data_IF_047597362107
#
_entry.id   IF_047597362107
#
_cell.length_a   1.000
_cell.length_b   1.000
_cell.length_c   1.000
_cell.angle_alpha   90.00
_cell.angle_beta   90.00
_cell.angle_gamma   90.00
#
_symmetry.space_group_name_H-M   'P 1'
#
loop_
_entity.id
_entity.type
_entity.pdbx_description
1 polymer ?
#
# COMPACT_ATOMS: atom_id res chain seq x y z
N UNK A 1 -8.77 -15.61 -15.86
CA UNK A 1 -7.91 -14.28 -16.83
C UNK A 1 -6.53 -15.19 -17.18
N UNK A 2 -5.86 -14.85 -18.24
CA UNK A 2 -5.40 -15.46 -19.02
C UNK A 2 -3.90 -14.91 -18.96
N UNK A 3 -2.58 -15.84 -18.67
CA UNK A 3 -1.25 -16.00 -18.94
C UNK A 3 -1.21 -15.29 -19.90
N UNK A 4 0.23 -14.53 -19.48
CA UNK A 4 2.00 -15.24 -20.28
C UNK A 4 3.05 -14.31 -19.96
N UNK A 5 4.08 -15.04 -19.39
CA UNK A 5 5.43 -14.65 -19.15
C UNK A 5 6.11 -14.28 -19.67
N UNK A 6 7.17 -12.87 -19.71
CA UNK A 6 8.36 -12.94 -20.21
C UNK A 6 9.33 -11.99 -19.55
N UNK A 7 10.27 -11.86 -19.52
CA UNK A 7 11.16 -11.29 -18.84
C UNK A 7 11.86 -10.07 -19.26
N UNK A 8 11.07 -9.03 -18.26
CA UNK A 8 11.55 -7.61 -18.55
C UNK A 8 13.46 -7.22 -17.88
N UNK A 9 14.17 -7.06 -19.02
CA UNK A 9 15.52 -7.22 -18.39
C UNK A 9 15.73 -5.29 -18.60
N UNK A 10 15.43 -4.53 -17.76
CA UNK A 10 15.77 -3.49 -17.20
C UNK A 10 16.96 -3.41 -16.60
N UNK A 11 18.05 -3.00 -18.03
CA UNK A 11 19.47 -3.58 -17.77
C UNK A 11 19.92 -1.67 -17.30
N UNK A 12 20.40 -2.16 -15.84
CA UNK A 12 20.70 -1.41 -14.62
C UNK A 12 22.41 -0.53 -15.33
N UNK A 13 22.80 0.31 -16.31
CA UNK A 13 23.51 0.55 -16.55
C UNK A 13 24.62 1.84 -15.18
N UNK A 14 25.05 1.19 -13.98
CA UNK A 14 25.51 2.47 -13.36
C UNK A 14 26.69 3.19 -14.12
N UNK A 15 26.12 4.34 -14.05
CA UNK A 15 26.96 5.33 -14.65
C UNK A 15 27.37 6.11 -13.24
N UNK A 16 28.38 5.88 -12.70
CA UNK A 16 29.19 7.04 -11.82
C UNK A 16 29.26 8.58 -12.12
N UNK A 17 28.10 9.36 -11.75
CA UNK A 17 27.72 10.54 -12.01
C UNK A 17 28.44 11.32 -10.71
N UNK A 18 29.33 12.07 -10.32
CA UNK A 18 29.61 12.57 -9.38
C UNK A 18 28.32 13.71 -8.97
N UNK A 19 28.32 13.89 -7.45
CA UNK A 19 26.45 15.10 -7.47
C UNK A 19 26.68 16.64 -7.82
N UNK A 20 26.51 17.50 -8.82
CA UNK A 20 26.30 18.40 -9.00
C UNK A 20 26.08 19.23 -7.86
N UNK A 21 26.58 20.57 -7.36
CA UNK A 21 26.34 20.94 -6.03
C UNK A 21 25.08 21.55 -6.18
N UNK A 22 24.67 21.61 -4.92
CA UNK A 22 23.15 21.67 -4.69
C UNK A 22 23.03 23.86 -4.87
N UNK A 23 22.51 23.76 -5.57
CA UNK A 23 21.29 25.14 -5.97
C UNK A 23 20.05 25.05 -5.37
N UNK A 24 19.95 25.43 -4.61
CA UNK A 24 18.53 26.08 -3.74
C UNK A 24 17.67 26.15 -5.04
N UNK A 25 16.83 25.89 -5.72
CA UNK A 25 16.35 26.13 -6.76
C UNK A 25 15.16 27.89 -5.98
N UNK A 26 15.20 29.24 -7.16
CA UNK A 26 14.50 30.15 -7.33
C UNK A 26 13.48 29.79 -7.11
N UNK A 27 12.30 30.84 -6.40
CA UNK A 27 11.02 30.48 -6.64
C UNK A 27 9.88 30.23 -7.52
N UNK A 28 8.93 29.14 -7.42
CA UNK A 28 8.29 28.40 -8.21
C UNK A 28 7.78 29.43 -8.73
N UNK A 29 7.68 29.73 -9.79
CA UNK A 29 6.30 30.31 -10.50
C UNK A 29 5.84 29.30 -11.07
N UNK A 30 3.96 29.67 -10.82
CA UNK A 30 2.91 28.39 -11.49
C UNK A 30 2.97 29.02 -13.13
N UNK A 31 2.60 28.30 -14.04
CA UNK A 31 2.59 28.26 -15.21
C UNK A 31 2.41 27.05 -16.32
N UNK A 32 1.75 27.05 -17.47
CA UNK A 32 1.67 26.05 -18.53
C UNK A 32 2.95 25.84 -18.92
N UNK A 33 3.13 24.36 -18.79
CA UNK A 33 4.42 24.19 -19.67
C UNK A 33 3.96 23.04 -20.57
N UNK A 34 4.38 22.50 -22.02
CA UNK A 34 4.06 21.86 -22.92
C UNK A 34 5.37 20.97 -23.20
N UNK A 35 5.20 19.80 -22.10
CA UNK A 35 6.09 18.26 -22.01
C UNK A 35 5.47 16.93 -23.01
N UNK A 36 6.30 16.70 -23.93
CA UNK A 36 5.29 15.19 -25.02
C UNK A 36 4.26 15.37 -25.34
N UNK A 37 3.56 16.87 -25.77
CA UNK A 37 2.62 16.72 -25.77
C UNK A 37 1.38 17.11 -25.04
N UNK A 38 2.02 17.01 -23.89
CA UNK A 38 0.83 17.49 -22.84
C UNK A 38 1.05 18.36 -22.16
N UNK A 39 -0.14 19.45 -21.92
CA UNK A 39 -0.13 21.21 -21.51
C UNK A 39 -0.37 20.90 -19.88
N UNK A 40 0.88 20.85 -19.37
CA UNK A 40 1.23 20.86 -17.73
C UNK A 40 0.48 21.89 -16.98
N UNK A 41 0.20 22.26 -15.98
CA UNK A 41 0.22 23.26 -14.84
C UNK A 41 1.26 22.75 -13.85
N UNK A 42 2.21 23.78 -13.88
CA UNK A 42 3.08 23.68 -12.76
C UNK A 42 2.40 24.52 -11.65
N UNK A 43 2.00 23.36 -10.57
CA UNK A 43 1.31 24.09 -9.46
C UNK A 43 3.11 23.94 -8.75
N UNK A 44 3.34 24.92 -8.00
CA UNK A 44 4.29 25.46 -6.73
C UNK A 44 4.27 24.69 -5.61
N UNK A 45 4.91 23.64 -4.96
CA UNK A 45 4.43 23.29 -3.42
C UNK A 45 6.09 23.44 -3.41
N UNK A 46 6.12 23.87 -1.72
CA UNK A 46 7.42 24.92 -1.45
C UNK A 46 8.70 23.88 -1.69
N UNK A 47 7.95 21.77 -1.05
CA UNK A 47 9.38 20.97 -1.31
C UNK A 47 9.31 19.75 -2.46
N UNK A 48 8.11 20.44 -3.45
CA UNK A 48 7.85 19.11 -4.09
C UNK A 48 7.29 20.36 -5.68
N UNK A 49 8.03 19.76 -6.95
CA UNK A 49 7.41 20.15 -8.29
C UNK A 49 6.10 19.38 -8.71
N UNK A 50 5.09 19.85 -8.91
CA UNK A 50 3.67 18.86 -9.42
C UNK A 50 3.80 19.57 -10.45
N UNK A 51 3.55 18.79 -11.83
CA UNK A 51 3.39 19.04 -12.97
C UNK A 51 2.26 18.56 -13.61
N UNK A 52 0.64 19.10 -13.22
CA UNK A 52 -0.61 18.70 -13.35
C UNK A 52 -0.79 18.84 -15.15
N UNK A 53 -1.43 17.41 -15.71
CA UNK A 53 -1.71 17.56 -16.86
C UNK A 53 -3.54 18.43 -16.45
N UNK A 54 -3.75 19.56 -17.31
CA UNK A 54 -4.55 20.31 -17.62
C UNK A 54 -5.71 19.78 -17.83
N UNK A 55 -6.14 18.93 -18.38
CA UNK A 55 -7.51 17.72 -17.98
C UNK A 55 -7.85 17.42 -17.08
N UNK A 56 -7.25 17.25 -15.92
CA UNK A 56 -7.14 17.45 -14.30
C UNK A 56 -8.07 18.22 -13.98
N UNK A 57 -9.42 18.06 -13.26
CA UNK A 57 -10.11 18.72 -12.43
C UNK A 57 -9.77 19.77 -12.01
N UNK A 58 -10.10 21.24 -11.41
CA UNK A 58 -9.52 22.52 -10.26
C UNK A 58 -9.14 21.37 -9.12
N UNK A 59 -10.72 20.99 -9.05
CA UNK A 59 -10.66 20.56 -7.36
C UNK A 59 -9.62 19.39 -7.05
N UNK A 60 -9.78 17.98 -7.94
CA UNK A 60 -8.44 17.15 -7.91
C UNK A 60 -6.70 17.55 -7.91
N UNK A 61 -7.05 19.06 -8.62
CA UNK A 61 -5.57 19.51 -8.73
C UNK A 61 -5.38 19.86 -7.01
N UNK A 62 -6.30 21.14 -6.76
CA UNK A 62 -5.91 21.66 -5.45
C UNK A 62 -6.04 20.41 -4.14
N UNK A 63 -6.68 19.52 -4.42
CA UNK A 63 -6.32 18.16 -3.14
C UNK A 63 -4.78 17.29 -3.50
N UNK A 64 -4.70 17.09 -4.90
CA UNK A 64 -3.03 16.63 -4.90
C UNK A 64 -2.46 17.43 -4.24
N UNK A 65 -2.28 18.79 -4.42
CA UNK A 65 -1.37 19.96 -4.21
C UNK A 65 -1.38 20.16 -2.17
N UNK A 66 -2.66 19.66 -1.71
CA UNK A 66 -2.18 19.71 -0.54
C UNK A 66 -1.57 18.43 0.43
N UNK A 67 -1.98 17.45 -0.41
CA UNK A 67 -1.61 16.04 -0.12
C UNK A 67 0.10 15.77 -0.30
N UNK A 68 0.71 16.30 -1.79
CA UNK A 68 1.89 15.74 -1.54
C UNK A 68 3.22 16.47 -0.75
N UNK A 69 2.65 17.40 -0.34
CA UNK A 69 3.44 18.68 1.14
C UNK A 69 3.41 17.91 1.86
N UNK A 70 2.34 16.71 2.56
CA UNK A 70 2.40 16.24 3.81
C UNK A 70 3.20 14.70 3.16
N UNK A 71 2.51 14.41 1.89
CA UNK A 71 3.50 13.18 1.77
C UNK A 71 5.14 13.39 1.49
N UNK A 72 5.22 14.31 1.49
CA UNK A 72 6.96 14.88 1.12
C UNK A 72 7.78 15.05 2.70
N UNK A 73 6.84 16.11 3.61
CA UNK A 73 7.03 16.19 4.78
C UNK A 73 7.44 14.65 5.72
N UNK A 74 6.49 13.53 5.66
CA UNK A 74 6.30 12.64 6.23
C UNK A 74 7.21 11.99 5.78
N UNK A 75 8.11 11.58 4.42
CA UNK A 75 8.53 10.77 4.17
C UNK A 75 10.45 11.54 4.75
N UNK A 76 10.48 12.53 4.29
CA UNK A 76 11.49 13.08 4.52
C UNK A 76 11.70 13.37 6.17
N UNK A 77 10.56 13.14 6.86
CA UNK A 77 10.84 12.69 8.69
C UNK A 77 11.16 11.48 8.75
N UNK A 78 10.52 10.72 7.85
CA UNK A 78 11.21 8.70 8.48
C UNK A 78 12.62 8.70 7.94
N UNK A 79 12.95 9.11 7.06
CA UNK A 79 14.47 9.24 6.52
C UNK A 79 15.29 9.77 7.48
N UNK A 80 15.04 11.33 8.02
CA UNK A 80 15.67 12.04 8.67
C UNK A 80 16.72 12.63 7.96
N UNK A 81 16.01 13.01 6.25
CA UNK A 81 17.17 13.66 5.39
C UNK A 81 16.27 14.32 4.44
N UNK A 82 16.77 15.52 3.96
CA UNK A 82 16.04 15.95 2.63
C UNK A 82 15.76 15.71 1.19
N UNK A 83 14.88 15.99 0.78
CA UNK A 83 15.70 15.57 -1.20
C UNK A 83 16.28 16.16 -1.36
N UNK A 84 17.27 15.84 -2.07
CA UNK A 84 18.69 16.43 -3.01
C UNK A 84 18.55 17.66 -3.71
N UNK A 85 17.33 17.92 -4.15
CA UNK A 85 16.70 18.83 -4.92
C UNK A 85 14.85 18.10 -5.05
N UNK A 86 14.51 18.99 -5.35
CA UNK A 86 13.01 19.22 -5.57
C UNK A 86 12.60 18.23 -6.60
N UNK A 87 11.65 16.63 -5.66
CA UNK A 87 11.09 16.55 -6.72
C UNK A 87 10.13 16.43 -7.64
N UNK A 88 10.19 16.31 -9.03
CA UNK A 88 9.12 16.83 -10.23
C UNK A 88 8.28 15.72 -10.21
N UNK A 89 7.24 15.82 -10.06
CA UNK A 89 5.57 14.63 -9.81
C UNK A 89 4.75 15.19 -11.35
N UNK A 90 4.63 14.25 -12.10
CA UNK A 90 3.88 14.42 -12.82
C UNK A 90 3.42 14.05 -13.36
N UNK A 91 2.02 14.54 -12.96
CA UNK A 91 0.42 13.94 -12.80
C UNK A 91 -0.65 13.80 -14.15
N UNK A 92 -0.58 12.73 -14.60
CA UNK A 92 -1.16 12.95 -15.93
C UNK A 92 -2.80 12.84 -16.09
N UNK A 93 -3.44 12.99 -16.92
CA UNK A 93 -5.02 12.74 -16.95
C UNK A 93 -5.16 11.44 -17.25
N UNK A 94 -4.86 10.41 -18.31
CA UNK A 94 -5.11 9.47 -18.66
C UNK A 94 -3.96 8.75 -18.49
N UNK A 95 -4.22 6.94 -18.50
CA UNK A 95 -3.62 6.13 -18.59
C UNK A 95 -2.91 5.58 -19.97
N UNK A 96 -3.42 6.32 -20.78
CA UNK A 96 -3.43 6.47 -22.45
C UNK A 96 -1.99 7.54 -22.35
N UNK A 97 -2.12 8.59 -21.88
CA UNK A 97 -1.18 9.85 -21.59
C UNK A 97 -0.41 9.64 -20.26
N UNK A 98 -0.63 8.70 -19.24
CA UNK A 98 0.32 8.22 -18.91
C UNK A 98 1.55 7.21 -19.05
N UNK A 99 1.02 6.40 -20.25
CA UNK A 99 2.30 5.10 -21.10
C UNK A 99 2.99 6.46 -22.48
N UNK A 100 1.98 7.46 -22.78
CA UNK A 100 2.87 8.43 -23.77
C UNK A 100 3.98 9.38 -22.84
N UNK A 101 3.52 9.75 -21.75
CA UNK A 101 4.38 10.66 -20.90
C UNK A 101 5.64 9.20 -20.41
N UNK A 102 5.72 7.76 -19.77
CA UNK A 102 6.47 7.21 -19.47
C UNK A 102 7.46 7.03 -20.89
N UNK A 103 7.27 7.17 -22.15
CA UNK A 103 7.76 6.93 -23.56
C UNK A 103 8.67 8.04 -23.91
N UNK A 104 8.28 9.20 -23.47
CA UNK A 104 8.94 10.45 -24.54
C UNK A 104 9.47 11.31 -22.85
N UNK A 105 9.13 10.96 -21.32
CA UNK A 105 9.90 11.76 -20.54
C UNK A 105 10.94 11.67 -19.82
N UNK A 106 11.13 9.64 -19.72
CA UNK A 106 11.66 8.75 -19.10
C UNK A 106 12.33 8.32 -20.47
N UNK A 107 12.09 7.97 -21.54
CA UNK A 107 12.90 7.31 -22.74
C UNK A 107 12.33 6.19 -22.66
N UNK A 108 11.25 5.08 -22.51
CA UNK A 108 10.75 3.91 -22.30
C UNK A 108 10.56 3.52 -23.70
N UNK A 109 10.89 2.35 -24.29
CA UNK A 109 10.26 1.96 -25.46
C UNK A 109 8.47 2.08 -25.12
N UNK A 110 8.32 2.29 -26.60
CA UNK A 110 6.91 2.09 -26.66
C UNK A 110 6.30 0.75 -25.63
N UNK A 111 6.37 -0.11 -26.10
CA UNK A 111 6.01 -1.13 -25.34
C UNK A 111 6.16 -1.62 -24.20
N UNK A 112 7.54 -0.91 -23.31
CA UNK A 112 7.54 -1.15 -21.76
C UNK A 112 6.69 -0.02 -21.39
N UNK A 113 6.54 1.43 -22.16
CA UNK A 113 6.09 2.12 -21.40
C UNK A 113 4.50 1.49 -21.48
N UNK A 114 3.89 1.28 -22.43
CA UNK A 114 2.62 0.54 -22.32
C UNK A 114 2.30 -0.38 -21.32
N UNK A 115 3.27 -1.35 -21.17
CA UNK A 115 3.52 -2.86 -20.54
C UNK A 115 3.96 -1.89 -18.73
N UNK A 116 4.25 -0.62 -18.06
CA UNK A 116 4.02 -0.29 -17.05
C UNK A 116 3.27 0.25 -16.55
N UNK A 117 2.03 1.22 -17.52
CA UNK A 117 1.09 1.82 -17.50
C UNK A 117 0.03 0.74 -17.27
N UNK A 118 -0.21 -0.28 -17.91
CA UNK A 118 -1.23 -1.50 -17.70
C UNK A 118 -0.70 -1.95 -16.36
N UNK A 119 0.12 -2.10 -15.42
CA UNK A 119 0.25 -2.63 -14.41
C UNK A 119 1.29 -2.09 -12.97
N UNK A 120 0.98 -0.52 -13.26
CA UNK A 120 1.73 0.45 -12.11
C UNK A 120 0.82 1.44 -12.57
N UNK A 121 0.32 2.14 -11.33
CA UNK A 121 -0.54 3.46 -11.32
C UNK A 121 0.36 4.99 -11.02
N UNK A 122 1.61 4.39 -10.83
CA UNK A 122 2.89 5.17 -10.74
C UNK A 122 3.92 4.92 -10.79
N UNK A 123 5.16 5.89 -11.28
CA UNK A 123 6.43 5.36 -11.34
C UNK A 123 7.55 6.01 -10.98
N UNK A 124 8.61 5.71 -10.43
CA UNK A 124 9.93 6.86 -10.11
C UNK A 124 10.51 6.42 -11.01
N UNK A 125 11.57 7.56 -11.88
CA UNK A 125 12.48 7.12 -12.57
C UNK A 125 14.09 7.34 -12.22
N UNK A 126 14.32 6.15 -11.54
CA UNK A 126 15.40 6.70 -10.56
C UNK A 126 16.79 7.67 -11.39
N UNK A 127 17.09 7.46 -12.92
CA UNK A 127 17.95 8.07 -13.52
C UNK A 127 17.21 10.39 -13.80
N UNK A 128 16.72 10.14 -13.88
CA UNK A 128 15.67 11.72 -13.50
C UNK A 128 15.83 12.23 -12.28
N UNK A 129 15.17 11.19 -11.36
CA UNK A 129 14.57 11.59 -9.75
C UNK A 129 13.20 12.04 -10.34
N UNK A 130 12.65 12.02 -11.28
CA UNK A 130 11.21 11.76 -11.97
C UNK A 130 10.73 10.94 -11.05
N UNK A 131 9.09 11.57 -10.75
CA UNK A 131 7.70 10.38 -10.68
C UNK A 131 6.96 10.53 -11.48
N UNK A 132 6.12 9.76 -12.51
CA UNK A 132 4.73 9.97 -12.78
C UNK A 132 3.68 9.26 -12.22
N UNK A 133 2.45 9.58 -12.56
CA UNK A 133 1.44 9.28 -11.78
C UNK A 133 0.06 8.96 -12.98
N UNK A 134 -0.39 8.59 -13.23
CA UNK A 134 -2.03 8.05 -13.52
C UNK A 134 -3.20 8.11 -12.69
N UNK A 135 -3.59 9.71 -12.89
CA UNK A 135 -4.53 10.05 -12.52
C UNK A 135 -6.08 9.53 -12.83
N UNK A 136 -6.26 8.88 -13.79
CA UNK A 136 -7.33 8.12 -13.97
C UNK A 136 -7.29 7.02 -13.36
N UNK A 137 -6.09 6.23 -12.84
CA UNK A 137 -5.83 4.97 -12.05
C UNK A 137 -6.35 4.85 -10.75
N UNK A 138 -6.10 6.24 -9.92
CA UNK A 138 -6.13 6.44 -8.79
C UNK A 138 -7.04 7.38 -8.09
N UNK A 139 -7.99 8.10 -9.08
CA UNK A 139 -8.87 9.45 -8.45
C UNK A 139 -10.05 9.59 -7.64
N UNK A 140 -10.19 8.06 -7.58
CA UNK A 140 -11.35 7.93 -6.68
C UNK A 140 -10.94 7.07 -5.70
N UNK A 141 -9.15 7.18 -5.17
CA UNK A 141 -8.92 6.33 -4.12
C UNK A 141 -8.28 7.25 -2.92
N UNK A 142 -8.79 7.17 -2.14
CA UNK A 142 -8.46 7.50 -0.69
C UNK A 142 -8.43 7.21 0.83
N UNK A 143 -7.09 7.35 0.81
CA UNK A 143 -5.99 8.86 0.94
C UNK A 143 -5.53 8.30 -0.84
N UNK A 144 -4.63 9.08 -1.52
CA UNK A 144 -4.61 9.07 -2.33
C UNK A 144 -2.49 8.39 -2.24
N UNK A 145 -2.21 7.07 -1.73
CA UNK A 145 -0.90 7.32 -1.15
C UNK A 145 0.06 6.89 -2.10
N UNK A 146 -0.51 6.70 -3.38
CA UNK A 146 0.90 5.78 -4.66
C UNK A 146 1.56 7.01 -4.56
N UNK A 147 1.79 8.89 -4.54
CA UNK A 147 3.03 9.79 -4.61
C UNK A 147 3.17 9.49 -3.37
N UNK A 148 2.80 8.95 -2.22
CA UNK A 148 4.06 9.02 -1.23
C UNK A 148 5.07 7.59 -1.03
N UNK A 149 4.15 6.53 -2.05
CA UNK A 149 5.30 5.45 -2.24
C UNK A 149 6.60 5.51 -3.20
N UNK A 150 5.84 6.37 -4.13
CA UNK A 150 7.26 6.91 -5.41
C UNK A 150 7.98 7.95 -4.53
N UNK A 151 8.09 8.86 -3.43
CA UNK A 151 8.51 9.35 -3.08
C UNK A 151 9.50 8.82 -1.84
N UNK A 152 9.31 7.56 -1.83
CA UNK A 152 10.02 6.80 -0.95
C UNK A 152 10.97 6.32 -1.57
N UNK A 153 10.77 5.74 -2.47
CA UNK A 153 11.78 5.37 -3.56
C UNK A 153 12.65 6.84 -3.94
N UNK A 154 12.76 8.10 -4.19
CA UNK A 154 13.26 8.88 -3.95
C UNK A 154 14.33 9.42 -3.25
N UNK A 155 13.67 9.26 -2.07
CA UNK A 155 14.53 9.23 -0.84
C UNK A 155 15.56 8.27 -0.34
N UNK A 156 15.05 6.81 -0.81
CA UNK A 156 16.07 5.33 -0.55
C UNK A 156 16.94 5.98 -1.36
N UNK A 157 16.99 6.18 -2.65
CA UNK A 157 18.14 6.17 -3.53
C UNK A 157 18.97 7.47 -2.87
N UNK A 158 18.84 8.36 -2.27
CA UNK A 158 19.30 9.26 -1.45
C UNK A 158 20.14 8.62 -0.41
N UNK A 159 19.01 8.16 0.18
CA UNK A 159 19.86 7.37 1.67
C UNK A 159 20.30 5.99 1.51
N UNK A 160 20.78 5.19 0.34
CA UNK A 160 21.39 4.30 -0.07
C UNK A 160 22.84 4.55 -0.34
N UNK A 161 22.91 5.50 -1.35
CA UNK A 161 24.08 6.20 -2.21
C UNK A 161 25.31 6.40 -1.95
N UNK A 162 26.36 5.70 -1.65
CA UNK A 162 26.61 4.64 -3.26
C UNK A 162 26.55 3.44 -2.36
N UNK A 163 25.68 2.50 -2.08
CA UNK A 163 25.53 1.45 -1.57
C UNK A 163 24.15 0.98 -1.67
N UNK A 164 23.87 1.59 -2.77
CA UNK A 164 22.27 1.00 -3.23
C UNK A 164 22.16 -0.58 -3.31
N UNK A 165 23.22 -1.32 -3.56
CA UNK A 165 24.10 -2.77 -4.01
C UNK A 165 22.93 -3.53 -2.72
N UNK A 166 23.22 -2.83 -1.60
CA UNK A 166 22.63 -3.39 0.00
C UNK A 166 21.42 -3.33 0.43
N UNK A 167 20.61 -2.52 -0.85
CA UNK A 167 19.24 -2.77 -0.01
C UNK A 167 18.81 -3.49 -1.39
N UNK A 168 18.15 -5.11 -0.22
CA UNK A 168 16.75 -5.55 -1.07
C UNK A 168 15.91 -5.16 -1.65
N UNK A 169 15.11 -5.96 -2.83
CA UNK A 169 13.59 -5.73 -2.67
C UNK A 169 12.51 -5.35 -1.87
N UNK A 170 12.77 -6.12 -0.98
CA UNK A 170 11.85 -6.54 -0.46
C UNK A 170 11.74 -5.78 0.54
N UNK A 171 12.61 -4.55 0.84
CA UNK A 171 13.37 -3.88 2.01
C UNK A 171 12.90 -2.18 1.37
N UNK A 172 13.74 -2.28 -0.23
CA UNK A 172 12.88 -0.94 -0.55
C UNK A 172 11.11 -1.00 -0.72
N UNK A 173 10.69 -1.92 -1.45
CA UNK A 173 9.35 -1.38 -1.82
C UNK A 173 8.64 -2.22 -0.58
N UNK A 174 8.99 -2.69 0.49
CA UNK A 174 8.09 -2.67 1.39
C UNK A 174 8.18 -1.62 2.15
N UNK A 175 9.48 -0.72 2.58
CA UNK A 175 9.27 0.49 3.10
C UNK A 175 8.06 1.56 2.49
N UNK A 176 8.48 1.37 1.28
CA UNK A 176 7.26 2.44 0.18
C UNK A 176 5.56 2.26 0.58
N UNK A 177 5.76 0.53 0.60
CA UNK A 177 4.25 -0.01 0.86
C UNK A 177 3.51 0.34 2.13
N UNK A 178 4.91 0.24 3.50
CA UNK A 178 4.47 0.56 4.76
C UNK A 178 4.59 2.19 4.89
N UNK A 179 5.35 3.14 4.17
CA UNK A 179 4.66 4.42 4.29
C UNK A 179 3.43 4.98 3.91
N UNK A 180 2.70 3.98 2.63
CA UNK A 180 1.37 3.70 2.62
C UNK A 180 0.18 3.54 3.28
N UNK A 181 0.93 2.42 3.69
CA UNK A 181 -0.15 2.04 4.97
C UNK A 181 -0.31 3.20 6.52
N UNK A 182 0.88 3.66 6.45
CA UNK A 182 1.27 5.09 7.56
C UNK A 182 0.68 6.50 7.35
N UNK A 183 0.21 6.47 5.77
CA UNK A 183 -0.44 7.98 5.82
C UNK A 183 -1.89 8.04 6.42
N UNK A 184 -2.00 9.06 6.66
CA UNK A 184 -3.58 9.39 7.56
C UNK A 184 -4.57 9.09 6.50
N UNK A 185 -5.38 8.34 7.44
CA UNK A 185 -7.22 7.53 6.65
C UNK A 185 -6.84 6.47 5.94
N UNK A 186 -5.00 5.79 5.88
CA UNK A 186 -4.74 4.55 5.22
C UNK A 186 -5.19 3.51 6.22
N UNK A 187 -5.73 3.54 7.16
CA UNK A 187 -5.81 2.49 8.52
C UNK A 187 -6.11 1.55 7.87
N UNK A 188 -7.27 1.48 6.69
CA UNK A 188 -7.50 0.21 6.33
C UNK A 188 -6.41 -0.55 5.56
N UNK A 189 -5.32 -0.03 4.63
CA UNK A 189 -4.47 -0.17 3.89
C UNK A 189 -3.80 -1.19 5.20
N UNK A 190 -3.36 -0.66 6.22
CA UNK A 190 -2.47 -1.32 8.00
C UNK A 190 -3.10 -2.47 7.99
N UNK A 191 -4.57 -2.29 8.01
CA UNK A 191 -5.53 -3.60 8.56
C UNK A 191 -5.10 -4.84 7.14
N UNK A 192 -4.86 -4.29 5.76
CA UNK A 192 -4.75 -5.64 4.60
C UNK A 192 -3.30 -5.90 4.87
N UNK A 193 -2.16 -4.99 5.33
CA UNK A 193 -1.38 -5.35 5.48
C UNK A 193 -0.60 -6.13 6.47
N UNK A 194 -1.24 -6.20 7.66
CA UNK A 194 -1.34 -7.27 8.41
C UNK A 194 -2.15 -8.76 8.32
N UNK A 195 -3.39 -8.49 8.17
CA UNK A 195 -3.81 -9.66 7.86
C UNK A 195 -3.95 -10.82 6.61
N UNK A 196 -3.66 -9.77 6.04
CA UNK A 196 -3.34 -10.54 4.04
C UNK A 196 -1.63 -10.84 4.46
N UNK A 197 -0.57 -10.75 5.31
CA UNK A 197 0.49 -10.94 5.65
C UNK A 197 0.65 -12.29 6.62
N UNK A 198 -0.57 -12.11 7.73
CA UNK A 198 -0.74 -13.35 8.28
C UNK A 198 -1.52 -14.38 7.16
N UNK A 199 -2.14 -14.01 6.80
CA UNK A 199 -2.91 -15.56 5.49
C UNK A 199 -1.57 -15.81 5.20
N UNK A 200 -0.78 -15.55 4.31
CA UNK A 200 0.53 -16.38 3.27
C UNK A 200 0.61 -17.21 4.43
N UNK A 201 0.55 -16.95 5.81
CA UNK A 201 1.46 -18.20 6.74
C UNK A 201 0.87 -18.99 6.78
N UNK A 202 -0.05 -19.01 6.89
CA UNK A 202 -1.57 -20.11 7.17
C UNK A 202 -1.87 -20.60 5.75
N UNK A 203 -1.80 -20.02 4.59
CA UNK A 203 -1.63 -20.71 3.62
C UNK A 203 -0.70 -21.48 3.30
N UNK A 204 0.74 -21.27 3.34
CA UNK A 204 1.49 -21.51 3.48
C UNK A 204 2.24 -21.10 2.25
N UNK A 205 2.11 -19.76 1.68
CA UNK A 205 2.03 -19.04 0.11
C UNK A 205 3.13 -18.06 0.57
N UNK A 206 3.69 -17.89 1.77
CA UNK A 206 4.99 -16.65 2.68
C UNK A 206 6.05 -17.05 1.88
N UNK A 207 6.73 -15.97 1.34
CA UNK A 207 7.77 -15.90 0.04
C UNK A 207 9.17 -16.19 1.39
N UNK A 208 10.22 -16.67 0.94
CA UNK A 208 11.38 -16.82 1.54
C UNK A 208 11.54 -15.28 1.06
N UNK A 209 12.39 -14.58 2.28
CA UNK A 209 12.87 -12.73 1.87
C UNK A 209 13.99 -12.97 0.58
N UNK A 210 15.03 -14.12 0.84
CA UNK A 210 16.15 -14.89 0.01
C UNK A 210 15.54 -14.45 -1.67
N UNK A 211 14.28 -14.86 -2.25
CA UNK A 211 13.95 -15.09 -3.72
C UNK A 211 13.15 -13.19 -3.23
N UNK A 212 13.11 -12.44 -2.88
CA UNK A 212 12.74 -11.03 -3.04
C UNK A 212 13.87 -9.71 -2.57
N UNK A 213 15.12 -10.37 -3.23
CA UNK A 213 16.43 -9.77 -2.86
C UNK A 213 16.58 -8.78 -4.05
N UNK A 214 16.69 -9.37 -5.42
CA UNK A 214 16.60 -8.45 -6.48
C UNK A 214 15.28 -7.76 -7.08
N UNK A 215 15.71 -6.75 -7.94
CA UNK A 215 14.17 -5.74 -8.75
C UNK A 215 13.69 -6.82 -9.43
N UNK A 216 14.57 -7.58 -10.26
CA UNK A 216 14.57 -8.73 -11.07
C UNK A 216 13.81 -9.86 -10.89
N UNK A 217 14.11 -10.13 -9.38
CA UNK A 217 13.21 -11.35 -9.10
C UNK A 217 11.76 -11.20 -8.28
N UNK A 218 11.85 -9.65 -8.06
CA UNK A 218 10.89 -8.91 -7.68
C UNK A 218 9.61 -8.75 -8.61
N UNK A 219 10.31 -8.30 -9.76
CA UNK A 219 9.16 -7.98 -10.85
C UNK A 219 8.86 -9.31 -11.62
N UNK A 220 9.37 -10.27 -11.52
CA UNK A 220 9.54 -11.78 -12.26
C UNK A 220 7.74 -12.43 -11.51
N UNK A 221 7.50 -12.13 -9.71
CA UNK A 221 6.58 -11.99 -9.44
C UNK A 221 5.39 -11.37 -9.75
N UNK A 222 4.41 -11.89 -10.36
CA UNK A 222 3.41 -11.46 -10.78
C UNK A 222 1.96 -12.18 -10.36
N UNK A 223 0.85 -11.63 -10.86
CA UNK A 223 -0.45 -12.24 -10.15
C UNK A 223 -0.82 -11.91 -8.66
N UNK A 224 -1.59 -13.32 -8.01
CA UNK A 224 -1.67 -12.82 -6.97
C UNK A 224 -0.16 -12.80 -6.00
N UNK A 225 0.40 -13.51 -6.04
CA UNK A 225 2.02 -13.71 -5.40
C UNK A 225 2.87 -11.60 -5.22
N UNK A 226 2.51 -11.52 -7.28
CA UNK A 226 2.66 -10.27 -7.49
C UNK A 226 1.93 -8.64 -6.39
N UNK A 227 0.42 -8.83 -6.19
CA UNK A 227 0.23 -8.33 -5.60
C UNK A 227 0.72 -8.49 -3.63
N UNK A 228 0.81 -9.70 -3.11
CA UNK A 228 0.94 -10.21 -1.70
C UNK A 228 2.18 -9.93 -1.21
N UNK A 229 3.02 -9.92 -2.50
CA UNK A 229 4.52 -9.82 -2.17
C UNK A 229 5.14 -8.56 -1.24
N UNK A 230 3.91 -7.01 -1.78
CA UNK A 230 3.89 -5.99 -0.74
C UNK A 230 3.72 -6.01 0.34
N UNK A 231 2.29 -6.93 0.28
CA UNK A 231 1.93 -7.01 2.02
C UNK A 231 3.31 -7.42 2.63
N UNK A 232 3.56 -8.66 2.66
CA UNK A 232 4.51 -9.38 3.33
C UNK A 232 5.60 -8.47 3.58
N UNK A 233 6.60 -7.91 2.61
CA UNK A 233 7.18 -6.57 2.69
C UNK A 233 7.27 -6.38 3.44
N UNK A 234 6.30 -4.96 3.48
CA UNK A 234 6.23 -4.00 4.23
C UNK A 234 5.59 -5.00 5.44
N UNK A 235 4.93 -5.63 6.11
CA UNK A 235 4.95 -6.19 7.51
C UNK A 235 6.27 -6.62 7.60
N UNK A 236 7.16 -7.23 6.75
CA UNK A 236 8.27 -7.68 7.10
C UNK A 236 9.33 -6.46 7.63
N UNK A 237 9.08 -5.53 6.93
CA UNK A 237 9.20 -3.92 6.90
C UNK A 237 9.40 -3.10 8.74
N UNK A 238 8.21 -3.11 8.78
CA UNK A 238 7.31 -3.07 10.18
C UNK A 238 7.82 -3.73 11.03
N UNK A 239 8.65 -5.01 11.19
CA UNK A 239 8.71 -5.76 12.12
C UNK A 239 10.17 -5.68 12.20
N UNK A 240 10.56 -5.57 11.32
CA UNK A 240 12.21 -5.30 10.94
C UNK A 240 12.51 -3.25 11.86
N UNK A 241 11.54 -2.39 11.56
CA UNK A 241 11.82 -1.26 12.16
C UNK A 241 11.54 -1.40 13.58
N UNK A 242 10.51 -2.28 14.48
CA UNK A 242 10.07 -2.49 15.63
C UNK A 242 11.34 -3.19 16.51
N UNK A 243 12.19 -3.96 16.14
CA UNK A 243 13.52 -4.41 16.51
C UNK A 243 14.56 -3.66 16.38
N UNK A 244 14.52 -2.96 15.69
CA UNK A 244 15.70 -2.08 15.38
C UNK A 244 15.25 -0.58 16.45
N UNK A 245 14.07 -0.22 17.05
CA UNK A 245 13.26 0.60 17.52
C UNK A 245 14.09 2.36 17.44
N UNK A 246 13.78 2.93 18.81
CA UNK A 246 14.26 4.81 18.51
C UNK A 246 13.42 5.73 17.50
N UNK A 247 13.70 6.92 17.30
CA UNK A 247 12.78 7.76 16.71
C UNK A 247 12.71 7.82 15.27
N UNK A 248 13.62 7.01 14.71
CA UNK A 248 13.98 6.57 13.11
C UNK A 248 14.67 5.55 12.79
N UNK A 249 14.37 4.38 12.65
CA UNK A 249 14.37 3.28 12.74
C UNK A 249 15.13 3.18 11.74
N UNK A 250 14.41 3.89 10.56
CA UNK A 250 14.82 3.37 9.16
C UNK A 250 15.95 4.13 8.51
N UNK A 251 16.15 5.39 9.24
CA UNK A 251 16.89 6.29 8.88
C UNK A 251 18.29 6.00 9.34
N UNK A 252 18.76 5.30 10.43
CA UNK A 252 19.40 4.81 10.93
C UNK A 252 20.05 3.38 10.67
N UNK A 253 18.88 2.70 9.90
CA UNK A 253 19.51 1.65 9.23
C UNK A 253 19.98 1.90 7.90
N UNK A 254 19.42 2.82 7.05
CA UNK A 254 20.55 3.14 5.84
C UNK A 254 21.70 3.63 5.92
N UNK A 255 21.80 4.67 6.95
CA UNK A 255 23.33 4.68 7.34
C UNK A 255 23.84 4.22 7.20
N UNK A 256 23.69 2.85 8.42
CA UNK A 256 24.38 1.82 8.41
C UNK A 256 24.50 0.46 6.74
N UNK A 257 23.73 0.97 5.96
CA UNK A 257 23.72 0.28 4.64
C UNK A 257 24.92 1.26 3.82
N UNK A 258 24.30 2.66 3.57
CA UNK A 258 25.44 3.61 2.97
C UNK A 258 26.46 3.32 3.34
N UNK A 259 27.34 3.06 5.11
CA UNK A 259 28.63 2.97 5.43
C UNK A 259 29.26 1.33 4.76
N UNK A 260 28.24 0.41 4.07
CA UNK A 260 29.24 -0.40 3.55
C UNK A 260 28.28 -2.23 4.52
N UNK A 261 27.54 -1.80 5.47
CA UNK A 261 26.84 -2.99 6.15
C UNK A 261 25.96 -3.70 5.13
N UNK A 262 25.57 -4.73 5.08
CA UNK A 262 24.37 -5.40 4.53
C UNK A 262 23.32 -5.25 5.82
N UNK A 263 21.90 -5.92 5.50
CA UNK A 263 21.05 -5.69 6.17
C UNK A 263 21.64 -6.29 7.35
N UNK A 264 21.81 -7.65 7.07
CA UNK A 264 22.02 -8.74 8.48
C UNK A 264 22.77 -7.71 9.64
N UNK A 265 24.17 -7.54 9.23
CA UNK A 265 24.78 -6.77 10.08
C UNK A 265 24.44 -5.66 11.10
N UNK A 266 23.46 -4.32 10.02
CA UNK A 266 22.81 -3.66 10.53
C UNK A 266 21.91 -3.68 11.70
N UNK A 267 20.97 -4.51 11.20
CA UNK A 267 19.93 -5.19 12.20
C UNK A 267 20.62 -5.47 13.17
N UNK A 268 21.79 -6.44 13.42
CA UNK A 268 22.28 -7.12 14.27
C UNK A 268 22.94 -6.10 15.40
N UNK A 269 23.62 -4.70 14.36
CA UNK A 269 24.39 -3.99 15.44
C UNK A 269 23.69 -3.07 16.16
N UNK A 270 22.05 -3.02 15.55
CA UNK A 270 20.91 -2.06 15.96
C UNK A 270 20.27 -2.46 16.68
N UNK A 271 19.68 -3.99 16.62
CA UNK A 271 18.85 -4.41 17.46
C UNK A 271 19.46 -5.36 18.69
N UNK A 272 20.57 -5.87 18.85
CA UNK A 272 21.49 -6.50 19.11
C UNK A 272 20.48 -7.51 19.09
N UNK A 273 19.99 -8.29 17.88
CA UNK A 273 19.60 -9.38 17.73
C UNK A 273 20.04 -10.20 16.45
N UNK A 274 20.11 -11.76 16.84
CA UNK A 274 20.58 -12.27 14.86
C UNK A 274 19.66 -11.99 14.11
N UNK A 275 19.91 -11.90 12.70
CA UNK A 275 19.13 -11.65 11.48
C UNK A 275 18.37 -13.05 11.18
N UNK A 276 19.35 -14.71 11.11
CA UNK A 276 18.90 -15.47 10.96
C UNK A 276 17.57 -15.59 11.70
N UNK A 277 17.80 -15.58 13.09
CA UNK A 277 16.42 -15.74 14.12
C UNK A 277 15.63 -15.05 14.13
N UNK A 278 15.84 -13.33 13.28
CA UNK A 278 14.86 -12.46 13.13
C UNK A 278 13.83 -13.18 11.98
N UNK A 279 14.59 -14.06 10.94
CA UNK A 279 14.10 -14.36 9.42
C UNK A 279 13.52 -15.66 9.92
N UNK A 280 13.50 -16.58 10.60
CA UNK A 280 12.95 -17.84 11.47
C UNK A 280 12.08 -17.46 12.03
N UNK A 281 12.04 -16.45 12.84
CA UNK A 281 10.36 -15.71 13.35
C UNK A 281 9.91 -15.12 12.80
N UNK A 282 9.99 -14.92 11.57
CA UNK A 282 8.75 -14.66 10.73
C UNK A 282 7.56 -14.94 10.73
N UNK A 283 7.34 -16.35 10.46
CA UNK A 283 6.20 -17.19 10.52
C UNK A 283 5.39 -16.33 11.19
N UNK A 284 5.61 -17.15 12.79
CA UNK A 284 5.02 -16.93 14.07
C UNK A 284 4.57 -15.20 14.00
N UNK A 285 5.43 -14.35 13.95
CA UNK A 285 5.55 -12.87 14.41
C UNK A 285 4.26 -12.59 12.89
N UNK A 286 4.41 -12.68 12.27
CA UNK A 286 3.43 -12.37 11.08
C UNK A 286 1.69 -13.23 11.55
N UNK A 287 1.94 -14.15 12.10
CA UNK A 287 0.40 -14.47 12.76
C UNK A 287 0.18 -14.05 14.34
N UNK A 288 0.61 -13.27 14.70
CA UNK A 288 0.78 -12.92 16.32
C UNK A 288 -0.55 -12.43 16.26
N UNK A 289 -1.79 -12.42 16.72
CA UNK A 289 -2.96 -12.19 16.96
C UNK A 289 -3.71 -12.33 15.71
N UNK A 290 -3.16 -13.54 15.33
CA UNK A 290 -4.14 -13.73 14.02
C UNK A 290 -4.07 -15.10 13.19
N UNK A 291 -4.18 -16.25 14.56
CA UNK A 291 -3.48 -17.84 14.32
C UNK A 291 -5.19 -18.22 13.61
N UNK A 292 -5.12 -18.20 12.10
CA UNK A 292 -6.41 -19.05 11.61
C UNK A 292 -7.21 -17.91 11.16
N UNK A 293 -8.23 -18.98 10.25
CA UNK A 293 -9.36 -18.16 9.94
C UNK A 293 -10.00 -16.93 10.87
N UNK A 294 -10.35 -15.68 10.51
CA UNK A 294 -10.45 -14.37 11.07
C UNK A 294 -11.53 -13.64 10.03
N UNK A 295 -11.97 -12.57 10.73
CA UNK A 295 -12.44 -11.44 10.54
C UNK A 295 -12.05 -10.07 11.45
N UNK A 296 -11.30 -9.27 10.77
CA UNK A 296 -11.09 -8.16 11.47
C UNK A 296 -10.90 -6.89 10.78
N UNK A 297 -11.59 -5.76 11.64
CA UNK A 297 -12.01 -4.10 11.17
C UNK A 297 -11.66 -3.29 11.63
N UNK A 298 -11.58 -2.02 10.86
CA UNK A 298 -10.76 -0.62 10.63
C UNK A 298 -12.18 0.65 10.56
N UNK A 299 -11.89 1.35 11.23
CA UNK A 299 -12.52 2.53 10.76
C UNK A 299 -11.94 2.96 9.24
N UNK A 300 -12.45 4.26 8.49
CA UNK A 300 -12.19 4.08 7.11
C UNK A 300 -12.78 3.38 5.79
N UNK A 301 -12.89 3.84 4.66
CA UNK A 301 -12.57 2.73 3.62
C UNK A 301 -11.68 3.52 2.65
N UNK A 302 -11.83 2.61 1.42
CA UNK A 302 -10.66 3.09 0.68
C UNK A 302 -11.27 4.36 -0.62
N UNK A 303 -12.36 4.76 -0.18
CA UNK A 303 -13.49 5.65 -0.60
C UNK A 303 -13.95 7.19 0.16
N UNK A 304 -13.83 6.59 1.62
CA UNK A 304 -13.78 7.60 2.55
C UNK A 304 -13.82 7.33 3.83
N UNK A 305 -15.33 7.92 4.44
CA UNK A 305 -15.66 7.81 6.07
C UNK A 305 -16.28 6.36 5.57
N UNK A 306 -16.29 5.40 6.49
CA UNK A 306 -17.10 3.86 6.51
C UNK A 306 -16.10 3.04 7.61
N UNK A 307 -16.30 1.64 7.54
CA UNK A 307 -15.83 0.90 8.15
C UNK A 307 -15.35 -0.47 7.03
N UNK A 308 -13.91 -0.98 7.27
CA UNK A 308 -13.14 -1.58 6.17
C UNK A 308 -13.06 -3.15 6.93
N UNK A 309 -12.74 -4.07 6.54
CA UNK A 309 -12.72 -5.81 6.67
C UNK A 309 -12.20 -6.02 6.06
N UNK A 310 -11.39 -6.88 7.10
CA UNK A 310 -10.38 -8.54 6.52
C UNK A 310 -11.03 -9.45 6.91
N UNK A 311 -11.49 -10.45 6.05
CA UNK A 311 -11.32 -11.52 5.88
C UNK A 311 -9.80 -12.50 5.55
N UNK A 312 -9.43 -13.15 6.76
CA UNK A 312 -8.02 -13.92 6.70
C UNK A 312 -7.85 -15.04 7.27
N UNK A 313 -6.67 -15.93 6.86
CA UNK A 313 -6.46 -17.09 7.38
C UNK A 313 -7.31 -18.28 7.13
N UNK A 314 -8.46 -17.78 5.35
CA UNK A 314 -8.86 -19.33 5.07
C UNK A 314 -8.32 -20.03 4.39
N UNK A 315 -8.37 -21.21 4.04
CA UNK A 315 -8.31 -22.23 3.15
C UNK A 315 -8.35 -21.54 1.65
N UNK A 316 -7.20 -21.58 0.74
CA UNK A 316 -7.33 -21.00 -0.56
C UNK A 316 -8.27 -21.32 -1.42
N UNK A 317 -8.93 -20.00 -2.18
CA UNK A 317 -9.92 -20.22 -3.14
C UNK A 317 -11.80 -20.93 -2.22
N UNK A 318 -11.67 -20.92 -0.97
CA UNK A 318 -12.73 -21.26 -0.34
C UNK A 318 -13.87 -19.75 -0.09
N UNK A 319 -14.98 -20.95 -0.11
CA UNK A 319 -16.32 -19.75 -0.14
C UNK A 319 -16.76 -19.60 1.17
N UNK A 320 -16.62 -18.49 1.70
CA UNK A 320 -17.37 -17.76 3.33
C UNK A 320 -18.58 -17.24 2.79
N UNK A 321 -19.43 -17.56 3.75
CA UNK A 321 -20.43 -16.81 4.12
C UNK A 321 -20.24 -15.41 4.58
N UNK A 322 -20.94 -14.35 4.72
CA UNK A 322 -20.52 -12.82 4.82
C UNK A 322 -21.70 -12.37 4.91
N UNK A 323 -22.28 -12.16 6.29
CA UNK A 323 -23.85 -11.60 6.39
C UNK A 323 -23.29 -10.15 7.67
N UNK A 324 -23.85 -8.97 7.14
CA UNK A 324 -23.89 -7.76 7.60
C UNK A 324 -25.34 -7.90 8.23
N UNK A 325 -25.38 -7.81 9.15
CA UNK A 325 -26.98 -6.95 10.21
C UNK A 325 -27.06 -5.91 11.01
N UNK A 326 -27.41 -4.95 10.51
CA UNK A 326 -27.46 -3.79 11.07
C UNK A 326 -28.53 -3.12 10.59
N UNK A 327 -29.35 -1.96 11.76
CA UNK A 327 -31.02 -1.59 11.22
C UNK A 327 -31.37 -1.18 10.65
N UNK A 328 -30.58 -0.56 9.40
CA UNK A 328 -31.28 0.16 8.36
C UNK A 328 -30.46 -0.86 6.88
N UNK A 329 -29.78 -1.64 6.86
CA UNK A 329 -28.91 -2.52 6.20
C UNK A 329 -28.87 -3.84 6.61
N UNK A 330 -29.09 -4.80 5.64
CA UNK A 330 -28.86 -6.39 5.60
C UNK A 330 -28.27 -6.25 5.19
N UNK A 331 -27.29 -7.59 4.68
CA UNK A 331 -26.32 -8.33 3.44
C UNK A 331 -26.17 -9.67 3.56
N UNK A 332 -26.31 -10.45 3.02
CA UNK A 332 -25.74 -11.69 2.98
C UNK A 332 -25.39 -12.15 1.62
N UNK A 333 -24.23 -12.88 1.80
CA UNK A 333 -23.32 -12.84 0.58
C UNK A 333 -22.53 -14.39 0.69
N UNK A 334 -21.96 -14.77 -0.57
CA UNK A 334 -21.01 -15.93 -0.32
C UNK A 334 -20.35 -15.07 -1.13
N UNK A 335 -18.57 -14.87 -0.57
CA UNK A 335 -17.67 -14.45 -0.79
C UNK A 335 -16.20 -15.87 -1.30
N UNK A 336 -15.51 -15.52 -2.13
CA UNK A 336 -14.46 -16.56 -2.63
C UNK A 336 -13.24 -15.63 -1.99
N UNK A 337 -12.75 -16.12 -1.06
CA UNK A 337 -10.99 -15.32 -0.60
C UNK A 337 -10.10 -16.17 -1.95
N UNK A 338 -9.24 -15.21 -1.90
CA UNK A 338 -8.17 -15.50 -2.39
C UNK A 338 -6.98 -16.55 -2.48
N UNK A 339 -6.15 -16.99 -3.97
CA UNK A 339 -5.59 -18.16 -3.52
C UNK A 339 -4.57 -18.28 -2.18
N UNK A 340 -4.50 -16.99 -1.27
CA UNK A 340 -3.78 -16.72 -0.52
C UNK A 340 -4.36 -16.68 0.66
N UNK A 341 -5.94 -17.11 0.94
CA UNK A 341 -6.81 -17.27 2.35
C UNK A 341 -7.20 -15.89 2.53
N UNK A 342 -7.42 -14.74 1.77
CA UNK A 342 -7.82 -13.77 2.38
C UNK A 342 -8.51 -12.96 1.05
N UNK A 343 -9.84 -12.15 1.82
CA UNK A 343 -10.50 -10.86 1.57
C UNK A 343 -11.12 -9.59 1.99
N UNK A 344 -11.04 -8.83 1.16
CA UNK A 344 -11.05 -7.37 1.52
C UNK A 344 -12.64 -6.61 1.16
N UNK A 345 -13.34 -6.03 2.11
CA UNK A 345 -14.22 -5.23 2.06
C UNK A 345 -14.64 -4.38 2.70
N UNK A 346 -15.48 -3.58 2.39
CA UNK A 346 -16.06 -2.32 3.21
C UNK A 346 -17.48 -1.92 3.57
N UNK A 347 -18.20 -1.22 4.43
CA UNK A 347 -19.53 -0.46 4.26
C UNK A 347 -19.10 0.71 4.66
N UNK A 348 -19.71 1.11 3.12
CA UNK A 348 -19.35 2.41 2.30
C UNK A 348 -20.89 3.22 2.45
N UNK A 349 -20.71 4.18 1.72
CA UNK A 349 -21.96 5.30 1.86
C UNK A 349 -23.29 4.42 2.00
N UNK A 350 -23.43 3.11 1.21
CA UNK A 350 -25.11 2.96 0.87
C UNK A 350 -25.51 2.37 2.26
N UNK A 351 -23.84 1.80 3.20
CA UNK A 351 -24.50 1.61 4.57
C UNK A 351 -24.65 2.78 5.37
N UNK A 352 -26.00 2.65 5.88
CA UNK A 352 -26.20 4.41 7.03
C UNK A 352 -25.42 4.52 8.17
N UNK A 353 -25.06 5.74 8.58
CA UNK A 353 -24.03 5.74 10.03
C UNK A 353 -24.75 4.98 11.22
N UNK A 354 -24.28 3.68 11.63
CA UNK A 354 -25.15 2.67 12.96
C UNK A 354 -24.15 1.52 13.10
N UNK A 355 -24.30 0.89 13.94
CA UNK A 355 -24.00 -0.19 14.62
C UNK A 355 -24.45 -1.39 13.77
N UNK A 356 -23.04 -2.39 13.64
CA UNK A 356 -23.50 -3.22 12.43
C UNK A 356 -22.78 -4.63 12.92
N UNK A 357 -23.33 -5.59 12.64
CA UNK A 357 -22.80 -6.94 13.05
C UNK A 357 -22.50 -7.89 11.89
N UNK A 358 -21.14 -8.04 11.91
CA UNK A 358 -19.95 -8.54 10.57
C UNK A 358 -20.23 -10.20 10.93
N UNK A 359 -20.83 -10.99 10.78
CA UNK A 359 -20.96 -12.21 10.66
C UNK A 359 -19.78 -13.17 9.18
N UNK A 360 -19.22 -13.84 9.29
CA UNK A 360 -18.22 -14.43 8.44
C UNK A 360 -18.73 -16.29 9.05
N UNK A 361 -18.81 -17.02 8.38
CA UNK A 361 -19.33 -18.29 8.37
C UNK A 361 -18.58 -19.34 7.22
N UNK A 362 -18.03 -20.68 7.70
CA UNK A 362 -17.96 -21.62 6.42
C UNK A 362 -18.73 -22.60 7.16
N UNK A 363 -18.75 -24.03 6.68
CA UNK A 363 -19.47 -25.40 7.14
C UNK A 363 -18.42 -25.81 8.54
N UNK A 364 -17.70 -25.25 8.68
CA UNK A 364 -16.91 -25.72 9.51
C UNK A 364 -16.46 -24.08 11.10
N UNK A 365 -16.88 -23.27 10.38
CA UNK A 365 -15.77 -22.13 11.25
C UNK A 365 -17.02 -20.76 11.40
N UNK A 366 -17.28 -20.06 12.24
CA UNK A 366 -17.59 -19.25 12.39
C UNK A 366 -17.41 -18.32 13.55
N UNK A 367 -17.25 -16.75 12.86
CA UNK A 367 -17.02 -15.75 14.06
C UNK A 367 -17.60 -14.44 13.49
N UNK A 368 -18.17 -13.46 14.39
CA UNK A 368 -18.64 -12.55 14.17
C UNK A 368 -18.08 -11.00 15.04
N UNK A 369 -18.14 -10.00 14.67
CA UNK A 369 -17.58 -8.57 15.11
C UNK A 369 -18.44 -7.33 14.83
N UNK A 370 -18.82 -6.66 16.07
CA UNK A 370 -19.61 -5.61 16.52
C UNK A 370 -18.87 -4.17 15.73
N UNK A 371 -19.58 -3.50 14.85
CA UNK A 371 -18.56 -1.86 14.58
C UNK A 371 -19.48 -1.06 14.75
N UNK A 372 -18.86 0.17 15.27
CA UNK A 372 -19.45 0.95 15.23
C UNK A 372 -18.94 1.92 13.44
N UNK A 373 -20.07 1.99 12.18
CA UNK A 373 -20.21 2.90 11.47
C UNK A 373 -20.59 4.22 11.83
N UNK A 374 -19.04 5.26 11.57
CA UNK A 374 -19.20 6.81 11.54
C UNK A 374 -19.43 7.33 10.02
N UNK A 375 -20.46 8.33 10.06
CA UNK A 375 -20.31 9.16 8.91
C UNK A 375 -20.89 8.15 7.70
N UNK A 376 -21.28 8.82 6.71
CA UNK A 376 -22.10 8.86 5.31
C UNK A 376 -23.80 9.51 5.59
N UNK A 377 -24.61 8.81 4.53
CA UNK A 377 -25.77 9.61 4.58
C UNK A 377 -26.51 8.71 5.76
N UNK A 378 -27.16 9.98 6.28
CA UNK A 378 -28.06 9.52 7.61
C UNK A 378 -29.20 9.12 7.30
N UNK A 379 -29.23 7.88 7.98
CA UNK A 379 -30.93 7.16 7.79
C UNK A 379 -31.74 7.72 7.50
N UNK A 380 -32.58 8.23 6.55
CA UNK A 380 -34.04 8.15 6.23
C UNK A 380 -34.74 7.58 7.41
N UNK A 381 -35.06 7.92 8.62
CA UNK A 381 -35.94 7.30 9.35
C UNK A 381 -37.17 6.77 8.56
N UNK A 382 -37.06 5.59 8.34
CA UNK A 382 -38.69 4.84 8.12
C UNK A 382 -38.76 4.20 9.44
N UNK A 383 -39.83 5.08 10.39
CA UNK A 383 -40.87 4.63 11.19
C UNK A 383 -41.19 2.66 11.61
N UNK A 384 -41.45 2.28 10.41
CA UNK A 384 -41.89 1.25 10.08
C UNK A 384 -40.99 -0.10 10.15
N UNK A 385 -39.77 0.03 9.50
CA UNK A 385 -38.66 -0.38 10.04
C UNK A 385 -38.78 -1.37 11.16
N UNK A 386 -39.18 -2.84 11.32
CA UNK A 386 -39.07 -3.41 12.43
C UNK A 386 -37.56 -4.11 12.32
N UNK A 387 -37.39 -3.71 13.92
CA UNK A 387 -35.85 -4.11 14.33
C UNK A 387 -36.07 -5.82 14.59
N UNK A 388 -35.00 -6.22 13.53
CA UNK A 388 -34.07 -7.47 14.04
C UNK A 388 -33.23 -7.11 15.16
N UNK A 389 -33.56 -8.10 16.12
CA UNK A 389 -32.47 -8.11 17.67
C UNK A 389 -31.18 -8.53 17.05
N UNK A 390 -30.29 -7.58 17.18
CA UNK A 390 -28.83 -7.94 16.47
C UNK A 390 -28.12 -8.54 17.41
N UNK A 391 -28.74 -9.24 19.09
CA UNK A 391 -28.72 -9.64 20.09
C UNK A 391 -27.94 -11.28 20.32
N UNK A 392 -28.52 -12.14 18.75
CA UNK A 392 -28.52 -12.92 19.07
C UNK A 392 -26.98 -13.35 17.70
N UNK A 393 -25.89 -13.45 18.60
CA UNK A 393 -24.83 -14.27 17.93
C UNK A 393 -24.82 -15.49 16.99
N UNK A 394 -25.23 -15.60 15.69
CA UNK A 394 -25.45 -16.92 14.75
C UNK A 394 -24.05 -17.92 15.43
N UNK A 395 -22.78 -17.28 15.33
CA UNK A 395 -22.13 -18.30 16.27
C UNK A 395 -21.96 -18.69 17.59
N UNK A 396 -22.80 -18.06 18.28
CA UNK A 396 -23.03 -19.04 19.33
C UNK A 396 -23.72 -19.86 19.67
N UNK A 397 -22.68 -20.88 20.53
CA UNK A 397 -23.12 -22.65 20.56
C UNK A 397 -24.92 -22.63 20.50
N UNK A 398 -25.44 -22.98 20.00
CA UNK A 398 -27.30 -23.46 20.70
C UNK A 398 -27.31 -24.20 21.34
N UNK A 399 -27.69 -23.86 22.75
CA UNK A 399 -28.27 -24.55 23.54
C UNK A 399 -28.92 -26.04 23.09
N UNK A 400 -27.74 -27.11 23.51
CA UNK A 400 -28.42 -28.03 23.64
C UNK A 400 -29.20 -28.78 24.34
N UNK A 401 -30.41 -28.85 23.57
CA UNK A 401 -31.71 -29.31 24.56
C UNK A 401 -31.53 -31.13 24.82
N UNK A 402 -31.77 -30.66 26.40
CA UNK A 402 -31.49 -32.29 26.99
C UNK A 402 -32.66 -32.65 26.61
N UNK A 403 -33.09 -34.04 26.00
CA UNK A 403 -34.28 -34.78 26.26
C UNK A 403 -34.56 -35.06 27.50
N UNK A 404 -36.02 -34.92 27.69
CA UNK A 404 -36.58 -35.13 29.15
C UNK A 404 -36.65 -36.39 29.32
#
# INVERSE_FOLDING_TARGET
MTRFSWPVLALSLILTLAPAPIAHAADCTSGARILAGITFERLCANVVDVLIDAQIEPGDAAALRAQVVDDAAAVQAEFGLDFPSRPVIHVVATTARYAAALHVLFGYPDVTARWVADNSVAFFEPATGGIAVDWDAIRDRRPITAIRHELTHLITLSACAPRCDLVPAWLNEGQAHFAEAAAPGAAWRALRMRYEAASLVTTGTFMPLTVLVTQQSWNAITSWQGYYKYQEAARVTELLRDDVGGERPIATLYQRLRGGENVARAYRALSGKDFAEFVSALPARLQEGADGPGIETVGGTPEGPGTSFVLYGFAPESEVTLSIDGRFYTSHQVVTVSPEGSWFGWLGDAAPSGVYRLTTATGAWCASVVVAKRGGRRAILDPDAVIGDPARDPCAPRPRFRPN
#
